data_IF_839593086603
#
_entry.id   IF_839593086603
#
_cell.length_a   1.000
_cell.length_b   1.000
_cell.length_c   1.000
_cell.angle_alpha   90.00
_cell.angle_beta   90.00
_cell.angle_gamma   90.00
#
_symmetry.space_group_name_H-M   'P 1'
#
loop_
_entity.id
_entity.type
_entity.pdbx_description
1 polymer ?
#
# COMPACT_ATOMS: atom_id res chain seq x y z
N UNK A 1 -35.43 -85.55 53.86
CA UNK A 1 -35.07 -84.36 54.65
C UNK A 1 -33.74 -83.96 55.24
N UNK A 2 -33.31 -85.22 54.58
CA UNK A 2 -31.61 -84.92 55.49
C UNK A 2 -30.63 -84.18 55.16
N UNK A 3 -30.25 -84.87 53.70
CA UNK A 3 -28.93 -84.00 52.69
C UNK A 3 -28.87 -82.71 52.16
N UNK A 4 -30.06 -81.90 52.70
CA UNK A 4 -29.79 -80.36 52.42
C UNK A 4 -28.66 -79.59 53.57
N UNK A 5 -29.06 -79.95 53.90
CA UNK A 5 -28.47 -79.50 55.68
C UNK A 5 -27.39 -79.38 55.78
N UNK A 6 -26.32 -80.94 54.84
CA UNK A 6 -24.72 -81.10 54.94
C UNK A 6 -23.99 -79.95 54.31
N UNK A 7 -24.87 -79.79 52.51
CA UNK A 7 -24.36 -79.21 51.82
C UNK A 7 -24.34 -77.78 52.47
N UNK A 8 -25.25 -76.70 53.16
CA UNK A 8 -24.92 -75.34 53.09
C UNK A 8 -24.08 -75.79 54.61
N UNK A 9 -23.73 -76.36 55.33
CA UNK A 9 -23.11 -76.60 56.71
C UNK A 9 -21.23 -76.34 55.66
N UNK A 10 -21.54 -77.23 54.91
CA UNK A 10 -19.91 -77.39 54.17
C UNK A 10 -19.43 -76.26 53.91
N UNK A 11 -20.76 -75.15 52.91
CA UNK A 11 -20.41 -73.67 52.24
C UNK A 11 -20.48 -72.83 53.34
N UNK A 12 -20.40 -72.70 54.61
CA UNK A 12 -20.55 -71.85 55.56
C UNK A 12 -18.83 -72.34 56.25
N UNK A 13 -18.66 -73.53 56.13
CA UNK A 13 -16.92 -73.61 56.72
C UNK A 13 -16.28 -73.39 55.53
N UNK A 14 -16.15 -73.44 54.27
CA UNK A 14 -15.45 -72.90 53.02
C UNK A 14 -15.38 -71.56 53.20
N UNK A 15 -16.64 -70.56 53.15
CA UNK A 15 -16.60 -69.50 53.61
C UNK A 15 -15.73 -69.07 54.68
N UNK A 16 -15.52 -69.56 56.03
CA UNK A 16 -14.89 -69.08 56.97
C UNK A 16 -13.54 -69.05 57.02
N UNK A 17 -13.01 -70.16 56.34
CA UNK A 17 -11.42 -71.10 55.82
C UNK A 17 -10.98 -69.79 55.00
N UNK A 18 -11.99 -69.79 54.26
CA UNK A 18 -11.25 -68.45 53.16
C UNK A 18 -11.26 -67.28 53.66
N UNK A 19 -12.34 -66.96 54.91
CA UNK A 19 -12.11 -65.21 55.22
C UNK A 19 -10.80 -65.44 56.87
N UNK A 20 -10.69 -66.45 57.17
CA UNK A 20 -9.11 -66.51 57.75
C UNK A 20 -8.56 -66.67 57.15
N UNK A 21 -7.69 -67.55 56.01
CA UNK A 21 -6.81 -66.94 55.23
C UNK A 21 -6.55 -66.10 54.74
N UNK A 22 -7.63 -65.15 53.82
CA UNK A 22 -7.17 -64.16 53.93
C UNK A 22 -7.13 -62.86 54.83
N UNK A 23 -7.49 -63.31 56.10
CA UNK A 23 -7.23 -62.53 57.07
C UNK A 23 -5.39 -63.13 57.69
N UNK A 24 -4.86 -63.67 56.97
CA UNK A 24 -3.69 -63.99 57.60
C UNK A 24 -3.06 -65.21 58.45
N UNK A 25 -4.54 -65.84 59.32
CA UNK A 25 -4.23 -66.56 60.22
C UNK A 25 -3.53 -67.39 59.59
N UNK A 26 -2.87 -68.48 60.80
CA UNK A 26 -1.97 -69.52 60.37
C UNK A 26 -2.63 -70.75 60.28
N UNK A 27 -2.05 -71.82 59.15
CA UNK A 27 -2.76 -72.99 58.79
C UNK A 27 -2.56 -74.37 60.00
N UNK A 28 -1.68 -74.08 61.22
CA UNK A 28 -2.15 -74.86 62.20
C UNK A 28 -3.51 -74.36 62.76
N UNK A 29 -3.89 -72.54 63.24
CA UNK A 29 -4.69 -72.38 63.86
C UNK A 29 -6.25 -72.70 63.19
N UNK A 30 -6.31 -72.68 62.04
CA UNK A 30 -7.41 -72.95 61.11
C UNK A 30 -7.66 -74.63 61.23
N UNK A 31 -6.77 -75.29 61.33
CA UNK A 31 -6.94 -76.71 61.26
C UNK A 31 -7.30 -77.02 62.72
N UNK A 32 -6.95 -76.34 63.82
CA UNK A 32 -7.13 -76.74 65.11
C UNK A 32 -8.44 -76.44 65.27
N UNK A 33 -9.19 -74.83 65.10
CA UNK A 33 -10.53 -74.74 64.90
C UNK A 33 -11.65 -75.59 64.21
N UNK A 34 -11.17 -76.13 63.09
CA UNK A 34 -11.98 -76.72 62.36
C UNK A 34 -12.15 -77.82 63.11
N UNK A 35 -11.40 -78.56 63.88
CA UNK A 35 -11.23 -79.99 64.48
C UNK A 35 -11.48 -80.46 66.36
N UNK A 36 -11.26 -78.83 66.94
CA UNK A 36 -11.66 -78.83 68.03
C UNK A 36 -13.06 -77.91 68.03
N UNK A 37 -13.52 -76.83 67.63
CA UNK A 37 -15.01 -76.06 67.73
C UNK A 37 -16.06 -76.59 67.03
N UNK A 38 -15.45 -77.38 65.90
CA UNK A 38 -16.36 -77.94 64.77
C UNK A 38 -16.70 -79.30 64.87
N UNK A 39 -15.96 -79.78 65.93
CA UNK A 39 -15.77 -81.04 66.14
C UNK A 39 -15.77 -82.45 64.32
N UNK A 40 -14.77 -81.67 63.75
CA UNK A 40 -14.37 -82.72 62.11
C UNK A 40 -13.22 -83.49 62.74
N UNK A 41 -13.47 -84.26 61.85
CA UNK A 41 -11.77 -85.32 62.31
C UNK A 41 -10.83 -84.49 61.53
N UNK A 42 -9.55 -85.02 61.95
CA UNK A 42 -8.25 -84.10 61.68
C UNK A 42 -7.97 -84.38 60.20
N UNK A 43 -8.33 -85.70 59.58
CA UNK A 43 -8.03 -85.73 58.06
C UNK A 43 -8.99 -85.04 57.46
N UNK A 44 -10.19 -84.83 57.71
CA UNK A 44 -11.20 -84.37 56.98
C UNK A 44 -10.85 -82.86 57.09
N UNK A 45 -10.32 -81.93 58.26
CA UNK A 45 -10.00 -80.56 58.24
C UNK A 45 -8.84 -80.22 57.41
N UNK A 46 -7.88 -81.30 57.28
CA UNK A 46 -6.66 -81.05 56.69
C UNK A 46 -6.66 -80.82 54.84
N UNK A 47 -7.84 -81.77 54.82
CA UNK A 47 -8.00 -82.04 53.12
C UNK A 47 -9.22 -80.60 52.86
N UNK A 48 -10.02 -80.22 53.59
CA UNK A 48 -10.53 -78.70 53.27
C UNK A 48 -9.79 -77.75 53.36
N UNK A 49 -8.75 -77.46 54.59
CA UNK A 49 -8.00 -76.44 54.40
C UNK A 49 -7.26 -76.53 52.72
N UNK A 50 -6.43 -77.82 52.77
CA UNK A 50 -5.45 -77.79 51.55
C UNK A 50 -6.38 -77.58 50.27
N UNK A 51 -7.63 -77.95 49.88
CA UNK A 51 -8.79 -77.79 48.67
C UNK A 51 -8.91 -75.70 48.62
N UNK A 52 -8.66 -75.48 50.13
CA UNK A 52 -9.62 -73.93 50.00
C UNK A 52 -8.08 -73.16 49.86
N UNK A 53 -6.89 -73.61 50.41
CA UNK A 53 -5.75 -73.20 50.06
C UNK A 53 -5.19 -73.11 48.56
N UNK A 54 -5.15 -74.10 47.84
CA UNK A 54 -4.83 -74.03 46.67
C UNK A 54 -5.88 -73.29 45.44
N UNK A 55 -7.59 -73.20 45.80
CA UNK A 55 -8.11 -72.17 45.37
C UNK A 55 -7.69 -70.94 45.25
N UNK A 56 -7.09 -70.34 46.48
CA UNK A 56 -6.88 -69.11 46.89
C UNK A 56 -5.54 -68.40 46.79
N UNK A 57 -4.30 -68.98 46.23
CA UNK A 57 -3.01 -68.98 46.18
C UNK A 57 -2.93 -67.89 44.38
N UNK A 58 -2.32 -66.82 44.76
CA UNK A 58 -2.07 -65.72 44.02
C UNK A 58 -1.56 -65.66 42.41
N UNK A 59 -1.87 -65.34 41.13
CA UNK A 59 -1.66 -65.38 40.25
C UNK A 59 -0.33 -64.87 40.26
N UNK A 60 0.84 -65.24 40.22
CA UNK A 60 2.45 -64.29 40.29
C UNK A 60 2.13 -63.10 38.65
N UNK A 61 1.91 -62.24 38.83
CA UNK A 61 2.40 -61.47 38.01
C UNK A 61 2.76 -61.26 37.47
N UNK A 62 2.57 -61.03 35.44
CA UNK A 62 2.98 -61.31 34.46
C UNK A 62 4.28 -60.21 34.09
N UNK A 63 5.24 -60.26 34.84
CA UNK A 63 6.18 -58.87 34.53
C UNK A 63 6.93 -59.02 32.92
N UNK A 64 7.01 -59.84 32.25
CA UNK A 64 8.32 -59.60 30.69
C UNK A 64 7.54 -58.83 29.86
N UNK A 65 6.19 -58.61 29.79
CA UNK A 65 5.09 -57.85 29.17
C UNK A 65 5.32 -56.28 28.94
N UNK A 66 5.35 -56.13 30.24
CA UNK A 66 5.69 -54.57 30.02
C UNK A 66 6.61 -53.89 29.71
N UNK A 67 7.69 -55.07 29.98
CA UNK A 67 9.39 -54.41 29.39
C UNK A 67 9.45 -54.54 27.73
N UNK A 68 8.43 -55.17 26.93
CA UNK A 68 8.29 -54.95 25.71
C UNK A 68 7.70 -53.87 24.89
N UNK A 69 6.57 -53.68 25.66
CA UNK A 69 5.52 -52.57 25.55
C UNK A 69 6.54 -50.69 25.51
N UNK A 70 7.38 -50.91 26.95
CA UNK A 70 8.07 -49.36 27.05
C UNK A 70 9.07 -49.80 25.77
N UNK A 71 10.10 -50.71 25.48
CA UNK A 71 10.80 -50.68 24.74
C UNK A 71 10.25 -50.14 23.13
N UNK A 72 9.10 -50.55 22.45
CA UNK A 72 8.25 -50.35 21.21
C UNK A 72 7.87 -48.98 21.41
N UNK A 73 7.29 -48.29 22.49
CA UNK A 73 6.59 -46.54 22.58
C UNK A 73 8.05 -46.13 23.25
N UNK A 74 9.72 -46.07 23.27
CA UNK A 74 10.56 -45.63 22.64
C UNK A 74 10.57 -45.58 21.07
N UNK A 75 11.28 -46.64 20.92
CA UNK A 75 11.50 -46.73 19.39
C UNK A 75 10.39 -45.90 18.57
N UNK A 76 8.93 -45.80 18.82
CA UNK A 76 8.09 -45.16 18.44
C UNK A 76 8.56 -43.65 18.31
N UNK A 77 8.66 -42.93 19.58
CA UNK A 77 9.13 -41.63 19.54
C UNK A 77 10.30 -41.09 19.06
N UNK A 78 11.24 -42.19 18.99
CA UNK A 78 12.48 -41.89 18.23
C UNK A 78 12.63 -41.86 16.64
N UNK A 79 11.82 -42.67 16.05
CA UNK A 79 11.29 -42.87 14.65
C UNK A 79 10.33 -41.13 14.61
N UNK A 80 9.20 -41.10 15.09
CA UNK A 80 8.69 -39.93 14.83
C UNK A 80 9.83 -38.70 14.96
N UNK A 81 10.76 -38.56 15.75
CA UNK A 81 11.64 -36.93 15.93
C UNK A 81 12.72 -37.11 14.00
N UNK A 82 13.01 -38.30 14.37
CA UNK A 82 13.73 -38.68 12.78
C UNK A 82 13.26 -38.04 11.53
N UNK A 83 11.95 -38.99 11.65
CA UNK A 83 10.92 -38.15 10.55
C UNK A 83 10.38 -36.75 10.39
N UNK A 84 10.59 -36.20 11.93
CA UNK A 84 9.56 -34.60 11.71
C UNK A 84 11.34 -33.86 11.18
N UNK A 85 12.49 -34.37 12.06
CA UNK A 85 13.66 -33.68 11.84
C UNK A 85 14.23 -33.85 10.22
N UNK A 86 14.36 -35.16 9.79
CA UNK A 86 14.05 -35.39 8.36
C UNK A 86 13.48 -34.74 7.39
N UNK A 87 11.88 -34.13 7.47
CA UNK A 87 11.24 -33.42 6.73
C UNK A 87 11.18 -32.08 6.67
N UNK A 88 11.44 -31.59 8.16
CA UNK A 88 12.35 -29.79 8.39
C UNK A 88 14.09 -29.68 7.61
N UNK A 89 14.59 -31.15 7.48
CA UNK A 89 15.64 -30.44 6.68
C UNK A 89 15.45 -30.64 4.89
N UNK A 90 14.71 -31.84 4.54
CA UNK A 90 14.65 -31.54 3.12
C UNK A 90 14.07 -30.68 2.88
N UNK A 91 12.68 -29.88 3.61
CA UNK A 91 12.01 -28.52 3.14
C UNK A 91 12.79 -27.90 3.45
N UNK A 92 13.71 -27.35 3.90
CA UNK A 92 14.76 -26.06 3.83
C UNK A 92 14.75 -25.19 2.93
N UNK A 93 15.42 -26.12 2.14
CA UNK A 93 15.47 -25.43 0.60
C UNK A 93 14.25 -24.62 0.01
N UNK A 94 13.38 -25.33 -0.13
CA UNK A 94 12.32 -25.13 -0.71
C UNK A 94 11.13 -24.08 -0.25
N UNK A 95 11.09 -24.19 1.40
CA UNK A 95 11.27 -22.89 2.47
C UNK A 95 11.61 -21.66 2.09
N UNK A 96 12.84 -21.54 2.18
CA UNK A 96 14.10 -20.62 1.68
C UNK A 96 13.46 -19.85 0.49
N UNK A 97 13.45 -20.96 -0.91
CA UNK A 97 13.03 -20.19 -1.79
C UNK A 97 11.25 -19.62 -2.15
N UNK A 98 10.88 -20.35 -1.02
CA UNK A 98 8.91 -19.42 -0.74
C UNK A 98 9.19 -18.11 -0.31
N UNK A 99 10.25 -17.81 1.07
CA UNK A 99 10.49 -16.52 1.70
C UNK A 99 11.42 -15.71 0.51
N UNK A 100 12.01 -16.10 -0.13
CA UNK A 100 12.63 -15.50 -1.29
C UNK A 100 11.26 -14.66 -2.42
N UNK A 101 10.13 -15.83 -2.56
CA UNK A 101 9.88 -15.69 -3.92
C UNK A 101 8.93 -14.25 -3.20
N UNK A 102 8.38 -14.59 -1.65
CA UNK A 102 7.42 -13.71 -0.94
C UNK A 102 8.34 -12.44 -0.58
N UNK A 103 9.72 -12.34 -0.88
CA UNK A 103 10.41 -10.72 -0.55
C UNK A 103 10.31 -10.61 -1.84
N UNK A 104 10.56 -11.04 -3.10
CA UNK A 104 10.14 -10.53 -4.14
C UNK A 104 8.94 -9.86 -4.73
N UNK A 105 7.79 -10.79 -4.70
CA UNK A 105 6.34 -10.52 -5.02
C UNK A 105 6.35 -9.39 -3.70
N UNK A 106 7.11 -9.34 -2.67
CA UNK A 106 6.81 -7.76 -1.83
C UNK A 106 7.38 -6.59 -2.32
N UNK A 107 8.47 -6.53 -2.48
CA UNK A 107 9.33 -5.53 -3.72
C UNK A 107 8.48 -5.39 -5.00
N UNK A 108 7.92 -6.33 -5.74
CA UNK A 108 7.39 -5.85 -6.85
C UNK A 108 6.25 -5.15 -7.04
N UNK A 109 5.80 -5.46 -6.18
CA UNK A 109 4.06 -5.10 -5.59
C UNK A 109 4.35 -3.74 -5.24
N UNK A 110 5.32 -3.34 -4.12
CA UNK A 110 6.02 -1.91 -3.68
C UNK A 110 5.83 -1.05 -5.11
N UNK A 111 7.12 -1.49 -6.37
CA UNK A 111 7.57 -1.08 -7.27
C UNK A 111 6.05 -0.77 -8.36
N UNK A 112 4.98 -1.79 -8.17
CA UNK A 112 3.71 -1.30 -8.99
C UNK A 112 3.06 -0.11 -8.51
N UNK A 113 3.04 -0.22 -6.95
CA UNK A 113 1.97 1.13 -6.21
C UNK A 113 2.85 2.42 -6.45
N UNK A 114 4.28 2.09 -6.86
CA UNK A 114 4.69 3.28 -6.93
C UNK A 114 4.82 3.77 -8.42
N UNK A 115 5.00 3.31 -9.45
CA UNK A 115 4.44 3.19 -11.05
C UNK A 115 3.01 3.66 -11.00
N UNK A 116 2.20 3.31 -10.60
CA UNK A 116 0.72 3.32 -10.24
C UNK A 116 0.21 4.99 -9.91
N UNK A 117 1.58 5.58 -8.70
CA UNK A 117 1.08 6.92 -8.40
C UNK A 117 1.70 8.03 -8.93
N UNK A 118 3.01 7.34 -9.89
CA UNK A 118 3.57 8.06 -10.98
C UNK A 118 2.60 8.13 -12.13
N UNK A 119 2.29 7.39 -12.54
CA UNK A 119 1.01 7.34 -13.39
C UNK A 119 0.08 8.05 -13.56
N UNK A 120 -0.89 8.04 -12.10
CA UNK A 120 -1.56 9.14 -11.57
C UNK A 120 -1.25 10.69 -11.91
N UNK A 121 0.36 10.96 -11.20
CA UNK A 121 1.05 12.94 -10.97
C UNK A 121 0.94 12.62 -12.97
N UNK A 122 1.25 11.97 -13.37
CA UNK A 122 1.83 12.55 -14.99
C UNK A 122 0.30 12.16 -15.32
N UNK A 123 -0.57 12.00 -15.59
CA UNK A 123 -2.25 11.99 -15.95
C UNK A 123 -2.89 13.24 -15.51
N UNK A 124 -2.74 13.43 -14.43
CA UNK A 124 -3.11 14.64 -13.35
C UNK A 124 -1.94 16.06 -14.38
N UNK A 125 -0.65 15.88 -14.79
CA UNK A 125 -0.18 16.83 -15.24
C UNK A 125 -0.09 17.25 -16.56
N UNK A 126 -1.02 16.05 -17.38
CA UNK A 126 -1.45 16.19 -18.75
C UNK A 126 -2.54 17.08 -19.30
N UNK A 127 -3.53 16.43 -18.06
CA UNK A 127 -4.72 17.15 -17.99
C UNK A 127 -4.66 18.76 -17.75
N UNK A 128 -3.86 19.26 -16.97
CA UNK A 128 -3.74 20.39 -16.41
C UNK A 128 -2.71 20.94 -17.73
N UNK A 129 -1.64 20.50 -18.74
CA UNK A 129 -1.09 20.80 -19.77
C UNK A 129 -1.85 21.25 -20.84
N UNK A 130 -3.39 20.07 -20.99
CA UNK A 130 -4.38 20.72 -22.16
C UNK A 130 -5.25 21.15 -21.94
N UNK A 131 -5.75 21.60 -20.64
CA UNK A 131 -6.21 22.56 -20.04
C UNK A 131 -5.72 24.37 -20.80
N UNK A 132 -4.10 24.51 -20.40
CA UNK A 132 -3.26 25.38 -20.37
C UNK A 132 -3.00 25.60 -21.82
N UNK A 133 -3.10 25.14 -23.07
CA UNK A 133 -2.46 24.54 -23.97
C UNK A 133 -4.35 25.42 -24.96
N UNK A 134 -5.46 24.94 -24.03
CA UNK A 134 -6.33 25.51 -25.09
C UNK A 134 -6.63 26.67 -24.80
N UNK A 135 -6.51 27.33 -23.26
CA UNK A 135 -6.90 28.08 -22.98
C UNK A 135 -5.63 29.33 -23.46
N UNK A 136 -4.82 28.88 -23.84
CA UNK A 136 -3.64 30.10 -24.76
C UNK A 136 -3.87 30.13 -26.00
N UNK A 137 -4.70 28.29 -26.96
CA UNK A 137 -5.25 28.90 -27.72
C UNK A 137 -5.90 30.11 -28.25
N UNK A 138 -6.90 30.12 -27.18
CA UNK A 138 -8.29 30.91 -27.60
C UNK A 138 -7.32 32.22 -27.59
N UNK A 139 -6.65 32.38 -25.70
CA UNK A 139 -5.68 34.11 -26.25
C UNK A 139 -5.43 34.54 -27.14
N UNK A 140 -4.26 33.58 -28.18
CA UNK A 140 -4.13 33.81 -29.36
C UNK A 140 -4.56 34.07 -30.46
N UNK A 141 -5.56 33.37 -30.68
CA UNK A 141 -6.74 33.83 -31.39
C UNK A 141 -7.33 35.13 -31.37
N UNK A 142 -8.04 35.24 -30.31
CA UNK A 142 -7.87 37.00 -29.44
C UNK A 142 -6.94 37.77 -30.13
N UNK A 143 -5.42 37.77 -29.42
CA UNK A 143 -5.10 38.51 -29.85
C UNK A 143 -4.89 38.73 -31.52
N UNK A 144 -4.71 37.69 -32.42
CA UNK A 144 -4.22 37.94 -33.59
C UNK A 144 -5.40 38.60 -34.61
N UNK A 145 -6.75 38.74 -33.39
CA UNK A 145 -7.84 38.81 -34.55
C UNK A 145 -7.90 40.61 -33.82
N UNK A 146 -7.47 40.88 -32.73
CA UNK A 146 -6.91 42.03 -32.53
C UNK A 146 -6.50 42.94 -33.22
N UNK A 147 -4.62 42.47 -33.34
CA UNK A 147 -3.72 42.79 -34.34
C UNK A 147 -4.41 43.15 -35.73
N UNK A 148 -5.24 42.65 -36.32
CA UNK A 148 -5.37 42.45 -37.71
C UNK A 148 -6.55 43.77 -37.35
N UNK A 149 -7.38 44.14 -36.56
CA UNK A 149 -8.21 44.71 -36.47
C UNK A 149 -7.42 46.38 -36.38
N UNK A 150 -6.38 46.46 -36.12
CA UNK A 150 -5.71 47.37 -35.67
C UNK A 150 -4.83 47.82 -36.93
N UNK A 151 -4.08 46.64 -37.74
CA UNK A 151 -3.46 46.75 -38.96
C UNK A 151 -4.60 47.48 -39.86
N UNK A 152 -5.93 46.67 -40.15
CA UNK A 152 -6.92 47.39 -40.99
C UNK A 152 -7.79 48.38 -41.13
N UNK A 153 -7.68 49.30 -39.50
CA UNK A 153 -7.44 50.50 -38.87
C UNK A 153 -6.37 51.35 -39.87
N UNK A 154 -5.72 51.06 -39.28
CA UNK A 154 -4.42 51.47 -39.73
C UNK A 154 -4.06 51.60 -41.26
N UNK A 155 -4.35 50.87 -42.07
CA UNK A 155 -4.47 50.42 -43.56
C UNK A 155 -5.36 51.74 -44.76
N UNK A 156 -6.86 52.03 -43.22
CA UNK A 156 -7.83 52.71 -43.68
C UNK A 156 -6.94 54.03 -43.77
N UNK A 157 -6.65 54.31 -42.36
CA UNK A 157 -6.16 55.72 -42.37
C UNK A 157 -4.95 56.59 -43.23
N UNK A 158 -4.13 55.33 -43.26
CA UNK A 158 -2.67 55.90 -44.49
C UNK A 158 -3.13 56.47 -45.83
N UNK A 159 -4.26 55.77 -46.60
CA UNK A 159 -4.50 57.06 -47.66
C UNK A 159 -4.99 58.25 -47.65
N UNK A 160 -5.91 58.32 -46.24
CA UNK A 160 -6.33 59.77 -45.59
C UNK A 160 -5.65 60.87 -45.55
N UNK A 161 -4.64 60.00 -44.91
CA UNK A 161 -3.24 61.02 -44.08
C UNK A 161 -2.83 61.20 -45.31
N UNK A 162 -2.50 60.40 -46.52
CA UNK A 162 -1.59 61.22 -47.86
C UNK A 162 -2.34 61.62 -48.78
N UNK A 163 -3.83 61.59 -48.42
CA UNK A 163 -4.50 62.64 -49.63
C UNK A 163 -4.42 64.29 -49.04
N UNK A 164 -4.44 64.36 -47.27
CA UNK A 164 -4.74 65.44 -46.36
C UNK A 164 -2.72 65.98 -47.25
N UNK A 165 -1.93 65.11 -47.00
CA UNK A 165 -0.48 65.79 -47.78
C UNK A 165 -0.81 66.33 -48.59
N UNK A 166 -1.47 65.83 -49.92
CA UNK A 166 -1.46 66.47 -51.15
C UNK A 166 -2.01 67.60 -51.03
N UNK A 167 -2.97 67.56 -50.07
CA UNK A 167 -3.63 69.00 -50.43
C UNK A 167 -2.85 70.43 -50.18
N UNK A 168 -2.35 69.78 -48.50
CA UNK A 168 -1.52 70.48 -48.20
C UNK A 168 0.07 71.49 -48.86
N UNK A 169 0.23 70.25 -49.55
CA UNK A 169 1.23 70.79 -50.84
C UNK A 169 0.54 71.88 -51.90
N UNK A 170 -0.48 71.09 -52.37
CA UNK A 170 -1.54 72.09 -53.20
C UNK A 170 -1.45 73.62 -52.45
N UNK A 171 -1.92 74.00 -51.59
CA UNK A 171 -2.03 75.15 -50.52
C UNK A 171 -0.69 75.83 -50.46
N UNK A 172 0.26 75.25 -50.21
CA UNK A 172 1.36 76.01 -50.37
C UNK A 172 2.15 76.30 -51.52
N UNK A 173 1.78 75.20 -52.83
CA UNK A 173 2.52 75.83 -53.98
C UNK A 173 1.31 77.16 -54.56
N UNK A 174 -0.10 77.20 -54.31
CA UNK A 174 -0.47 78.18 -54.35
C UNK A 174 -0.45 79.23 -53.72
N UNK A 175 -0.02 79.43 -52.28
CA UNK A 175 0.67 80.47 -51.27
C UNK A 175 1.70 81.05 -51.95
N UNK A 176 2.63 79.96 -52.68
CA UNK A 176 4.01 81.03 -53.23
C UNK A 176 3.93 81.32 -54.73
N UNK A 177 2.79 80.81 -55.60
CA UNK A 177 2.56 81.31 -56.44
C UNK A 177 1.67 82.78 -56.64
N UNK A 178 0.77 83.10 -55.52
CA UNK A 178 0.29 84.49 -54.67
C UNK A 178 1.32 85.23 -54.44
N UNK A 179 2.19 84.71 -53.29
CA UNK A 179 3.43 85.58 -53.13
C UNK A 179 4.34 85.93 -54.45
N UNK A 180 4.52 85.09 -55.09
CA UNK A 180 5.51 85.63 -56.50
C UNK A 180 4.48 86.67 -57.63
N UNK A 181 2.76 86.46 -57.53
CA UNK A 181 2.27 87.43 -58.26
C UNK A 181 2.73 88.78 -57.66
N UNK A 182 2.24 88.44 -56.19
CA UNK A 182 2.67 89.89 -55.24
C UNK A 182 3.76 90.89 -55.49
N UNK A 183 4.99 89.87 -55.20
CA UNK A 183 6.00 90.44 -55.21
C UNK A 183 6.17 90.73 -56.86
N UNK A 184 6.21 90.45 -57.65
CA UNK A 184 6.00 91.03 -59.34
C UNK A 184 5.31 92.26 -59.10
N UNK A 185 4.25 91.88 -58.80
CA UNK A 185 2.85 93.76 -59.08
C UNK A 185 3.85 94.93 -58.25
N UNK A 186 4.42 94.36 -56.82
CA UNK A 186 4.72 95.23 -55.95
C UNK A 186 6.03 95.67 -56.32
N UNK A 187 6.79 94.96 -57.45
CA UNK A 187 7.92 95.62 -58.17
C UNK A 187 7.51 96.54 -59.33
N UNK A 188 6.62 96.30 -59.71
CA UNK A 188 6.06 97.26 -61.29
C UNK A 188 5.42 98.84 -60.36
N UNK A 189 4.29 98.45 -59.55
CA UNK A 189 3.26 99.20 -58.23
C UNK A 189 4.36 100.45 -57.58
N UNK A 190 5.74 99.90 -56.81
CA UNK A 190 5.92 100.45 -55.82
C UNK A 190 7.61 100.99 -56.98
N UNK A 191 7.57 100.56 -57.70
CA UNK A 191 8.68 101.11 -59.34
C UNK A 191 8.03 102.63 -59.14
N UNK A 192 7.68 102.58 -59.33
CA UNK A 192 6.56 104.61 -59.62
C UNK A 192 7.43 105.12 -58.47
N UNK A 193 8.00 105.89 -59.45
CA UNK A 193 9.20 106.94 -58.41
C UNK A 193 7.99 108.21 -58.43
N UNK A 194 7.25 108.74 -58.19
CA UNK A 194 6.80 110.29 -58.42
C UNK A 194 8.37 110.68 -58.65
N UNK A 195 8.46 110.82 -59.96
CA UNK A 195 8.56 112.31 -60.23
C UNK A 195 8.86 113.78 -59.81
N UNK A 196 8.71 114.21 -58.39
CA UNK A 196 8.46 115.65 -58.17
C UNK A 196 10.22 115.92 -58.25
N UNK A 197 10.40 116.96 -59.05
CA UNK A 197 11.60 118.25 -59.04
C UNK A 197 11.60 118.68 -57.62
N UNK A 198 12.12 118.23 -56.70
CA UNK A 198 12.31 119.53 -55.82
C UNK A 198 13.28 120.27 -56.11
N UNK A 199 13.23 121.43 -56.02
CA UNK A 199 14.48 122.39 -56.46
C UNK A 199 15.03 122.43 -55.46
N UNK A 200 16.52 122.41 -55.37
CA UNK A 200 17.60 122.72 -54.50
C UNK A 200 17.99 123.94 -54.35
N UNK A 201 17.36 124.38 -53.27
CA UNK A 201 18.19 126.21 -52.69
C UNK A 201 19.25 125.85 -53.40
N UNK A 202 19.47 126.86 -54.00
CA UNK A 202 20.81 127.47 -54.36
C UNK A 202 21.66 128.52 -53.50
N UNK A 203 23.03 127.55 -53.20
CA UNK A 203 24.21 127.76 -52.34
C UNK A 203 24.74 129.43 -53.08
N UNK A 204 23.81 130.59 -52.69
CA UNK A 204 24.63 131.79 -52.97
C UNK A 204 25.69 131.93 -51.84
N UNK A 205 27.15 132.24 -52.28
CA UNK A 205 28.30 131.94 -51.41
C UNK A 205 28.92 133.87 -51.96
N UNK A 206 27.89 134.73 -51.81
CA UNK A 206 28.62 135.74 -51.49
C UNK A 206 29.90 135.97 -51.07
N UNK A 207 31.14 136.24 -51.55
CA UNK A 207 32.10 136.72 -51.38
C UNK A 207 32.66 137.63 -52.50
N UNK A 208 32.54 139.07 -52.30
CA UNK A 208 33.21 140.12 -51.49
C UNK A 208 34.57 139.87 -52.62
N UNK A 209 34.60 141.21 -53.63
CA UNK A 209 35.66 142.38 -53.33
C UNK A 209 35.03 143.50 -53.93
#
# INVERSE_FOLDING_TARGET
MENNRTAEDLERIIIIISNDLKNGKSKSYIIHYLTNDLNLDHAIAKLLYNKVEEKIKPVKPQESIFKGIFSLLILYIFINVILWGGQELYYKNDMEKCENIKMELSSLKKELDNLENKLFFMDEQKERLDGARTSLKVLVDRDYKDYNKLVDEHNKNVPKYNNMLIEQKEKISRYNELTDEYNNLAKYAYSRWWLFPFPMPGNHNTNIN
#
